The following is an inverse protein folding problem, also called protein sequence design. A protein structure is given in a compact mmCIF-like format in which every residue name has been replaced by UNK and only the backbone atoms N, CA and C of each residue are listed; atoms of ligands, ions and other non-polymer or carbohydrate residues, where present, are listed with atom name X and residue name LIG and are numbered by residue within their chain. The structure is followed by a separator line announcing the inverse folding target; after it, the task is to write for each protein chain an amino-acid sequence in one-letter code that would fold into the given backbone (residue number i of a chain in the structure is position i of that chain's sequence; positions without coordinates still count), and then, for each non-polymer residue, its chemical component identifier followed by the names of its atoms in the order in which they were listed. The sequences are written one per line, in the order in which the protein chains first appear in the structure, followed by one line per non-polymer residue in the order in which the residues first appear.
data_IF_834226652994
#
_entry.id   IF_834226652994
#
_cell.length_a   1.000
_cell.length_b   1.000
_cell.length_c   1.000
_cell.angle_alpha   90.00
_cell.angle_beta   90.00
_cell.angle_gamma   90.00
#
_symmetry.space_group_name_H-M   'P 1'
#
loop_
_entity.id
_entity.type
_entity.pdbx_description
1 polymer ?
#
# COMPACT_ATOMS: atom_id res chain seq x y z
N UNK A 1 0.70 34.53 -18.82
CA UNK A 1 0.41 34.78 -17.49
C UNK A 1 1.31 32.58 -17.15
N UNK A 2 1.99 33.37 -16.17
CA UNK A 2 2.74 32.24 -15.43
C UNK A 2 1.55 31.59 -14.18
N UNK A 3 1.47 30.24 -14.00
CA UNK A 3 1.13 29.63 -13.18
C UNK A 3 1.88 28.62 -12.35
N UNK A 4 2.63 28.69 -11.51
CA UNK A 4 3.49 27.58 -11.15
C UNK A 4 3.01 25.88 -11.33
N UNK A 5 4.43 25.75 -11.91
CA UNK A 5 4.03 23.86 -12.23
C UNK A 5 3.57 23.05 -11.32
N UNK A 6 2.76 23.04 -10.51
CA UNK A 6 2.32 22.14 -9.42
C UNK A 6 1.60 21.28 -10.11
N UNK A 7 1.88 20.26 -10.58
CA UNK A 7 1.33 18.83 -11.23
C UNK A 7 0.40 18.44 -9.53
N UNK A 8 -1.00 18.45 -10.01
CA UNK A 8 -2.23 17.88 -9.10
C UNK A 8 -1.55 15.95 -9.08
N UNK A 9 -2.08 15.73 -7.86
CA UNK A 9 -1.88 14.15 -7.81
C UNK A 9 -2.91 13.73 -8.54
N UNK A 10 -3.78 13.82 -9.40
CA UNK A 10 -4.38 13.85 -10.13
C UNK A 10 -3.50 13.49 -11.84
N UNK A 11 -2.97 14.37 -12.18
CA UNK A 11 -1.97 14.82 -12.95
C UNK A 11 -0.97 13.54 -13.11
N UNK A 12 -0.35 13.53 -12.06
CA UNK A 12 0.69 12.63 -11.87
C UNK A 12 0.23 11.17 -11.81
N UNK A 13 -0.54 11.03 -11.37
CA UNK A 13 -1.66 9.68 -11.59
C UNK A 13 -1.92 9.41 -13.12
N UNK A 14 -2.50 10.44 -13.76
CA UNK A 14 -2.74 9.90 -15.18
C UNK A 14 -1.73 9.99 -15.86
N UNK A 15 -0.35 11.31 -15.53
CA UNK A 15 0.69 10.69 -16.37
C UNK A 15 1.73 9.11 -16.29
N UNK A 16 1.62 8.34 -14.78
CA UNK A 16 2.16 7.65 -14.50
C UNK A 16 1.35 6.14 -15.39
N UNK A 17 -0.16 6.28 -15.31
CA UNK A 17 -1.11 5.59 -15.68
C UNK A 17 -0.49 4.80 -17.60
N UNK A 18 -0.56 6.45 -18.29
CA UNK A 18 -0.04 6.59 -19.67
C UNK A 18 1.31 5.82 -20.02
N UNK A 19 2.27 6.23 -19.11
CA UNK A 19 3.38 5.57 -18.72
C UNK A 19 3.37 3.94 -19.19
N UNK A 20 2.32 3.64 -17.85
CA UNK A 20 2.45 1.94 -17.75
C UNK A 20 1.93 1.53 -18.99
N UNK A 21 1.03 1.94 -19.47
CA UNK A 21 -0.37 1.43 -21.16
C UNK A 21 1.23 1.64 -21.93
N UNK A 22 1.46 2.90 -22.59
CA UNK A 22 2.92 3.27 -23.31
C UNK A 22 3.93 1.77 -23.47
N UNK A 23 3.92 1.03 -22.22
CA UNK A 23 5.13 -0.04 -22.22
C UNK A 23 3.92 -1.22 -22.04
N UNK A 24 2.79 -1.35 -22.13
CA UNK A 24 2.40 -2.75 -21.40
C UNK A 24 2.40 -3.25 -20.31
N UNK A 25 2.81 -2.53 -19.15
CA UNK A 25 3.02 -3.03 -18.23
C UNK A 25 1.42 -3.26 -17.29
N UNK A 26 1.64 -4.17 -16.48
CA UNK A 26 0.20 -4.77 -15.87
C UNK A 26 -0.23 -3.70 -14.60
N UNK A 27 -1.03 -3.22 -14.58
CA UNK A 27 -1.46 -2.39 -13.28
C UNK A 27 -2.78 -2.57 -12.72
N UNK A 28 -2.83 -2.92 -10.99
CA UNK A 28 -4.16 -2.58 -10.84
C UNK A 28 -4.53 -0.87 -10.03
N UNK A 29 -5.51 -0.96 -9.88
CA UNK A 29 -5.81 0.17 -9.16
C UNK A 29 -6.47 0.16 -7.55
N UNK A 30 -6.56 0.88 -6.79
CA UNK A 30 -7.28 0.46 -5.61
C UNK A 30 -7.24 1.49 -4.71
N UNK A 31 -8.28 1.48 -3.52
CA UNK A 31 -8.43 2.59 -2.68
C UNK A 31 -8.75 1.67 -1.38
N UNK A 32 -7.33 2.11 -0.78
CA UNK A 32 -7.69 0.99 0.54
C UNK A 32 -7.10 2.14 2.16
N UNK A 33 -6.73 3.28 1.74
CA UNK A 33 -7.01 4.17 2.65
C UNK A 33 -7.08 5.54 2.51
N UNK A 34 -7.80 6.39 3.31
CA UNK A 34 -8.61 7.45 3.17
C UNK A 34 -7.19 8.73 2.42
N UNK A 35 -7.63 9.17 1.57
CA UNK A 35 -6.71 10.29 0.86
C UNK A 35 -5.51 9.51 0.16
N UNK A 36 -5.58 8.65 -1.05
CA UNK A 36 -5.04 7.73 -1.63
C UNK A 36 -5.47 6.97 -2.14
N UNK A 37 -5.35 7.25 -3.68
CA UNK A 37 -5.16 6.45 -4.73
C UNK A 37 -3.94 5.48 -4.90
N UNK A 38 -4.04 4.15 -4.35
CA UNK A 38 -2.67 3.19 -4.88
C UNK A 38 -2.97 2.60 -6.36
N UNK A 39 -1.80 2.18 -7.11
CA UNK A 39 -1.48 2.06 -8.07
C UNK A 39 -0.46 0.49 -7.90
N UNK A 40 -1.29 -0.54 -7.91
CA UNK A 40 0.06 -2.25 -7.78
C UNK A 40 0.64 -2.64 -9.14
N UNK A 41 1.89 -2.10 -9.53
CA UNK A 41 2.14 -2.78 -10.82
C UNK A 41 3.00 -3.99 -10.58
N UNK A 42 2.79 -5.26 -10.97
CA UNK A 42 3.17 -6.45 -11.18
C UNK A 42 4.39 -6.64 -12.45
N UNK A 43 5.86 -7.00 -12.04
CA UNK A 43 6.84 -6.97 -13.05
C UNK A 43 7.25 -8.21 -12.32
N UNK A 44 7.87 -9.24 -13.29
CA UNK A 44 8.66 -10.52 -13.08
C UNK A 44 9.80 -10.35 -11.43
N UNK A 45 8.98 -11.40 -10.64
CA UNK A 45 9.93 -11.44 -9.20
C UNK A 45 9.81 -9.99 -8.19
N UNK A 46 9.06 -9.07 -8.75
CA UNK A 46 8.47 -7.50 -8.21
C UNK A 46 6.91 -7.04 -8.03
N UNK A 47 6.78 -7.09 -7.03
CA UNK A 47 5.54 -5.96 -6.80
C UNK A 47 6.07 -4.57 -6.11
N UNK A 48 4.97 -3.89 -7.02
CA UNK A 48 5.35 -2.25 -6.51
C UNK A 48 3.91 -1.64 -6.15
N UNK A 49 4.14 -1.09 -4.94
CA UNK A 49 2.56 -0.19 -4.72
C UNK A 49 3.34 1.28 -4.66
N UNK A 50 2.39 2.64 -5.69
CA UNK A 50 2.64 3.70 -5.86
C UNK A 50 1.52 4.14 -5.43
N UNK A 51 1.77 4.92 -4.38
CA UNK A 51 0.32 5.82 -3.49
C UNK A 51 0.44 6.82 -4.13
N UNK A 52 -0.78 7.88 -4.67
CA UNK A 52 -0.78 9.09 -4.83
C UNK A 52 -1.95 9.30 -3.70
N UNK A 53 -1.02 10.15 -3.20
CA UNK A 53 -1.61 11.24 -2.07
C UNK A 53 -2.53 12.02 -2.26
N UNK A 54 -3.96 12.81 -1.69
CA UNK A 54 -4.32 14.17 -2.00
C UNK A 54 -3.91 15.43 -1.36
N UNK A 55 -2.06 15.30 -1.03
CA UNK A 55 -1.58 16.54 -0.87
C UNK A 55 -0.84 16.84 -2.09
N UNK A 56 -0.76 15.78 -2.93
CA UNK A 56 0.23 15.79 -3.77
C UNK A 56 1.16 15.31 -4.16
N UNK A 57 1.41 14.60 -3.12
CA UNK A 57 2.87 13.83 -2.69
C UNK A 57 2.43 12.16 -3.09
N UNK A 58 3.66 11.49 -3.42
CA UNK A 58 3.56 9.80 -4.09
C UNK A 58 4.46 9.34 -3.21
N UNK A 59 4.17 8.22 -2.56
CA UNK A 59 4.73 7.27 -1.81
C UNK A 59 5.26 6.24 -3.04
N UNK A 60 6.33 5.10 -2.67
CA UNK A 60 6.64 4.23 -3.76
C UNK A 60 7.44 3.25 -2.56
N UNK A 61 6.46 1.81 -2.75
CA UNK A 61 7.12 0.68 -1.97
C UNK A 61 7.33 0.06 -3.02
N UNK A 62 8.58 -1.27 -3.14
CA UNK A 62 9.09 -1.96 -3.52
C UNK A 62 8.88 -3.44 -2.79
N UNK A 63 8.01 -4.35 -3.31
CA UNK A 63 8.37 -5.49 -2.54
C UNK A 63 8.71 -6.62 -3.71
N UNK A 64 10.50 -7.00 -3.27
CA UNK A 64 11.30 -7.89 -4.01
C UNK A 64 10.91 -9.64 -3.46
N UNK A 65 10.61 -10.64 -5.13
CA UNK A 65 10.25 -11.86 -4.26
C UNK A 65 11.48 -12.31 -3.97
N UNK A 66 12.20 -13.42 -2.62
CA UNK A 66 12.85 -14.26 -2.58
C UNK A 66 13.40 -15.22 -3.52
N UNK A 67 12.63 -15.73 -4.28
CA UNK A 67 12.80 -16.20 -5.62
C UNK A 67 12.24 -17.53 -5.08
N UNK A 68 11.74 -18.14 -4.10
CA UNK A 68 11.04 -19.38 -3.08
C UNK A 68 10.10 -19.36 -3.74
N UNK A 69 9.20 -20.39 -3.91
CA UNK A 69 8.00 -20.54 -4.10
C UNK A 69 7.86 -21.91 -2.89
N UNK A 70 7.27 -21.44 -2.14
CA UNK A 70 6.82 -22.11 -1.02
C UNK A 70 5.59 -22.98 -1.43
N UNK A 71 5.16 -24.26 -0.94
CA UNK A 71 4.18 -25.11 -0.53
C UNK A 71 2.97 -24.62 0.19
N UNK A 72 2.21 -25.75 0.63
CA UNK A 72 1.23 -25.73 1.62
C UNK A 72 1.66 -25.17 2.81
N UNK A 73 2.64 -26.27 3.43
CA UNK A 73 3.23 -25.97 4.51
C UNK A 73 3.38 -24.45 5.05
N UNK A 74 3.79 -23.77 3.89
CA UNK A 74 4.33 -21.90 4.36
C UNK A 74 2.92 -21.32 4.54
N UNK A 75 1.83 -21.70 4.63
CA UNK A 75 0.71 -21.43 5.55
C UNK A 75 0.63 -21.46 6.94
N UNK A 76 1.13 -21.99 7.52
CA UNK A 76 1.57 -22.53 8.69
C UNK A 76 2.58 -21.69 9.22
N UNK A 77 3.65 -21.02 8.61
CA UNK A 77 4.53 -20.16 9.34
C UNK A 77 3.60 -19.03 9.00
N UNK A 78 2.88 -18.20 7.96
CA UNK A 78 2.41 -16.99 7.87
C UNK A 78 1.38 -16.73 9.37
N UNK A 79 0.85 -17.77 9.84
CA UNK A 79 0.09 -17.85 10.57
C UNK A 79 0.56 -17.59 12.12
N UNK A 80 2.00 -18.75 12.39
CA UNK A 80 2.47 -18.26 13.20
C UNK A 80 3.18 -16.81 13.66
N UNK A 81 3.42 -15.96 12.48
CA UNK A 81 4.19 -14.75 12.59
C UNK A 81 3.36 -13.67 13.29
N UNK A 82 1.84 -14.05 12.51
CA UNK A 82 1.03 -13.00 12.86
C UNK A 82 0.42 -12.99 14.01
N UNK A 83 0.44 -14.47 14.77
CA UNK A 83 0.11 -14.37 16.23
C UNK A 83 0.91 -13.95 17.18
N UNK A 84 2.28 -14.06 16.88
CA UNK A 84 3.50 -13.08 17.82
C UNK A 84 2.95 -11.28 17.90
N UNK A 85 1.93 -10.75 17.51
CA UNK A 85 2.21 -9.34 17.70
C UNK A 85 0.70 -8.97 18.04
N UNK A 86 0.30 -9.58 19.18
CA UNK A 86 -0.48 -9.09 19.64
C UNK A 86 -0.15 -8.23 21.42
N UNK A 87 -0.22 -7.08 21.55
CA UNK A 87 -0.01 -6.86 22.83
C UNK A 87 -1.04 -6.65 23.56
N UNK A 88 -1.04 -7.60 24.47
CA UNK A 88 -2.27 -7.89 25.87
C UNK A 88 -2.43 -6.73 26.17
N UNK A 89 -3.35 -5.51 25.43
CA UNK A 89 -3.70 -4.62 26.45
C UNK A 89 -4.85 -5.07 27.55
N UNK A 90 -3.89 -5.29 29.20
CA UNK A 90 -5.16 -5.77 30.34
C UNK A 90 -4.72 -4.22 31.18
N UNK A 91 -6.04 -3.77 30.69
CA UNK A 91 -6.50 -2.51 31.74
C UNK A 91 -7.59 -2.96 32.46
N UNK A 92 -7.59 -2.59 33.58
CA UNK A 92 -8.60 -2.94 34.81
C UNK A 92 -9.66 -1.91 34.62
N UNK A 93 -10.70 -2.51 34.30
CA UNK A 93 -12.38 -1.18 33.86
C UNK A 93 -12.25 -0.69 35.58
N UNK A 94 -12.12 0.53 35.73
CA UNK A 94 -12.48 1.04 37.26
C UNK A 94 -13.95 1.90 36.71
N UNK A 95 -14.73 1.09 37.64
CA UNK A 95 -16.40 1.48 37.43
C UNK A 95 -16.11 2.64 38.32
N UNK A 96 -16.43 4.04 37.71
CA UNK A 96 -16.50 5.13 38.53
C UNK A 96 -17.60 5.37 39.10
N UNK A 97 -18.70 4.94 40.16
CA UNK A 97 -19.90 5.64 40.73
C UNK A 97 -20.24 7.06 40.95
N UNK A 98 -20.79 7.27 39.97
CA UNK A 98 -21.39 8.71 40.07
C UNK A 98 -22.53 8.75 41.48
N UNK A 99 -22.14 9.86 42.09
CA UNK A 99 -23.14 9.66 43.63
C UNK A 99 -24.46 10.14 43.19
#
# INVERSE_FOLDING_TARGET
MNRNDTRSAFDQLIAFLDQLEQQRISYELAYHREGAIMVTVALPGQQWEVEFLADDSVEVEKFISDGDIGDESALVELFAVHSATSPMVTEPFVMVSHS
#
